data_IF_487248689165
#
_entry.id   IF_487248689165
#
_cell.length_a   1.000
_cell.length_b   1.000
_cell.length_c   1.000
_cell.angle_alpha   90.00
_cell.angle_beta   90.00
_cell.angle_gamma   90.00
#
_symmetry.space_group_name_H-M   'P 1'
#
loop_
_entity.id
_entity.type
_entity.pdbx_description
1 polymer ?
#
# COMPACT_ATOMS: atom_id res chain seq x y z
N UNK A 1 -1.68 -27.18 5.54
CA UNK A 1 -0.86 -26.55 3.82
C UNK A 1 -2.49 -26.06 3.12
N UNK A 2 -3.72 -27.36 3.34
CA UNK A 2 -4.58 -26.97 2.28
C UNK A 2 -5.26 -25.70 3.19
N UNK A 3 -5.92 -25.62 4.24
CA UNK A 3 -6.81 -24.63 5.08
C UNK A 3 -6.14 -23.06 5.08
N UNK A 4 -4.83 -22.96 4.81
CA UNK A 4 -3.70 -21.41 4.92
C UNK A 4 -4.17 -21.20 3.50
N UNK A 5 -3.84 -22.59 2.26
CA UNK A 5 -4.52 -21.63 0.95
C UNK A 5 -5.64 -21.37 0.66
N UNK A 6 -6.92 -22.26 1.39
CA UNK A 6 -8.13 -21.70 1.34
C UNK A 6 -8.78 -20.57 1.93
N UNK A 7 -7.98 -19.86 3.02
CA UNK A 7 -8.38 -18.69 3.36
C UNK A 7 -7.46 -17.59 2.55
N UNK A 8 -6.47 -17.81 2.43
CA UNK A 8 -6.03 -16.74 1.40
C UNK A 8 -6.49 -16.82 -0.04
N UNK A 9 -7.21 -17.66 -0.58
CA UNK A 9 -8.54 -17.73 -1.51
C UNK A 9 -8.99 -17.15 -1.64
N UNK A 10 -9.91 -17.31 -0.12
CA UNK A 10 -11.42 -16.11 0.01
C UNK A 10 -10.91 -15.05 -0.14
N UNK A 11 -9.79 -14.46 0.74
CA UNK A 11 -9.79 -12.79 0.67
C UNK A 11 -9.09 -12.21 -0.39
N UNK A 12 -8.32 -13.40 -1.25
CA UNK A 12 -8.16 -12.17 -2.42
C UNK A 12 -9.28 -12.65 -3.63
N UNK A 13 -10.39 -13.49 -3.29
CA UNK A 13 -11.45 -13.19 -4.01
C UNK A 13 -12.34 -11.46 -3.11
N UNK A 14 -12.56 -11.63 -2.23
CA UNK A 14 -13.23 -10.54 -1.36
C UNK A 14 -12.10 -9.32 -1.84
N UNK A 15 -10.91 -9.32 -2.06
CA UNK A 15 -10.19 -7.92 -2.27
C UNK A 15 -10.29 -7.43 -3.62
N UNK A 16 -10.31 -8.56 -4.70
CA UNK A 16 -10.59 -8.55 -6.17
C UNK A 16 -12.15 -8.52 -6.43
N UNK A 17 -13.22 -8.52 -5.46
CA UNK A 17 -14.40 -8.27 -5.40
C UNK A 17 -15.15 -6.73 -5.45
N UNK A 18 -14.11 -6.46 -3.93
CA UNK A 18 -14.27 -5.01 -3.48
C UNK A 18 -13.71 -3.71 -4.32
N UNK A 19 -12.02 -4.17 -5.39
CA UNK A 19 -11.41 -3.66 -6.14
C UNK A 19 -12.16 -3.46 -6.87
N UNK A 20 -12.99 -4.46 -7.83
CA UNK A 20 -13.20 -4.99 -9.29
C UNK A 20 -14.66 -5.53 -9.52
N UNK A 21 -15.65 -4.68 -8.65
CA UNK A 21 -16.90 -4.74 -8.67
C UNK A 21 -17.59 -3.76 -9.64
N UNK A 22 -17.43 -3.62 -11.05
CA UNK A 22 -18.16 -3.30 -11.83
C UNK A 22 -17.98 -4.31 -13.25
N UNK A 23 -18.26 -5.56 -13.42
CA UNK A 23 -18.16 -6.06 -14.56
C UNK A 23 -18.62 -7.79 -14.71
N UNK A 24 -20.36 -7.70 -14.11
CA UNK A 24 -20.33 -9.35 -14.47
C UNK A 24 -21.84 -9.47 -15.01
N UNK A 25 -21.59 -9.81 -16.11
CA UNK A 25 -23.16 -10.25 -17.09
C UNK A 25 -23.87 -11.19 -16.34
N UNK A 26 -25.24 -10.69 -16.00
CA UNK A 26 -26.14 -11.61 -15.77
C UNK A 26 -26.79 -11.97 -17.27
N UNK A 27 -26.87 -13.08 -17.76
CA UNK A 27 -27.60 -13.27 -18.92
C UNK A 27 -28.93 -14.68 -18.39
N UNK A 28 -29.89 -13.78 -18.43
CA UNK A 28 -31.25 -14.10 -18.97
C UNK A 28 -32.21 -13.47 -19.27
N UNK A 29 -32.89 -13.47 -20.30
CA UNK A 29 -34.40 -12.88 -20.87
C UNK A 29 -34.88 -11.59 -20.26
N UNK A 30 -35.05 -10.79 -21.63
CA UNK A 30 -36.16 -10.18 -21.90
C UNK A 30 -36.41 -8.99 -21.24
N UNK A 31 -36.50 -7.70 -21.71
CA UNK A 31 -37.04 -6.42 -21.93
C UNK A 31 -36.29 -5.80 -21.06
N UNK A 32 -36.15 -4.58 -21.37
CA UNK A 32 -35.18 -3.15 -21.28
C UNK A 32 -34.13 -2.80 -21.87
N UNK A 33 -33.14 -2.37 -22.38
CA UNK A 33 -31.98 -2.18 -22.50
C UNK A 33 -32.06 -1.49 -21.09
N UNK A 34 -31.48 -1.42 -20.28
CA UNK A 34 -31.17 -0.66 -19.01
C UNK A 34 -29.31 -0.02 -19.65
N UNK A 35 -29.51 0.91 -19.97
CA UNK A 35 -27.96 1.42 -20.49
C UNK A 35 -27.58 1.09 -18.53
N UNK A 36 -26.18 -0.14 -18.84
CA UNK A 36 -25.35 -0.01 -17.55
C UNK A 36 -24.97 1.34 -17.33
N UNK A 37 -25.20 2.29 -16.56
CA UNK A 37 -24.35 3.18 -16.50
C UNK A 37 -22.70 2.93 -15.53
N UNK A 38 -22.13 2.51 -16.33
CA UNK A 38 -20.69 2.29 -15.56
C UNK A 38 -20.03 3.69 -14.91
N UNK A 39 -20.67 3.51 -13.74
CA UNK A 39 -19.69 4.59 -12.88
C UNK A 39 -18.89 4.82 -12.79
N UNK A 40 -17.86 5.83 -13.61
CA UNK A 40 -16.80 5.96 -14.10
C UNK A 40 -16.27 6.08 -12.28
N UNK A 41 -15.39 5.03 -11.48
CA UNK A 41 -14.33 4.94 -10.32
C UNK A 41 -13.81 6.13 -10.06
N UNK A 42 -13.85 6.70 -9.52
CA UNK A 42 -12.81 8.19 -9.43
C UNK A 42 -11.74 7.80 -9.60
N UNK A 43 -10.70 8.09 -10.13
CA UNK A 43 -9.31 7.83 -10.58
C UNK A 43 -8.77 8.51 -9.12
N UNK A 44 -7.61 7.59 -8.70
CA UNK A 44 -7.01 7.54 -7.77
C UNK A 44 -5.66 7.76 -7.73
N UNK A 45 -4.70 8.73 -6.69
CA UNK A 45 -3.52 8.71 -6.85
C UNK A 45 -3.18 7.87 -6.02
N UNK A 46 -2.11 6.83 -6.11
CA UNK A 46 -1.45 5.84 -5.42
C UNK A 46 -0.44 5.59 -5.25
N UNK A 47 0.64 5.85 -3.91
CA UNK A 47 1.66 5.71 -3.86
C UNK A 47 2.05 4.25 -3.47
N UNK A 48 2.89 3.35 -4.17
CA UNK A 48 3.43 2.22 -3.80
C UNK A 48 4.68 2.10 -3.31
N UNK A 49 4.92 1.74 -2.18
CA UNK A 49 6.27 1.92 -1.69
C UNK A 49 6.92 0.30 -1.53
N UNK A 50 8.08 0.06 -2.36
CA UNK A 50 8.49 -1.19 -2.01
C UNK A 50 9.62 -1.24 -1.14
N UNK A 51 9.66 -2.54 -0.50
CA UNK A 51 10.84 -2.35 0.45
C UNK A 51 11.53 -3.74 0.29
N UNK A 52 11.74 -4.10 -0.63
CA UNK A 52 12.50 -5.23 -1.15
C UNK A 52 13.45 -5.48 -2.08
N UNK A 53 14.72 -5.77 -1.54
CA UNK A 53 16.17 -5.35 -2.44
C UNK A 53 16.33 -6.50 -3.83
N UNK A 54 15.17 -7.59 -4.00
CA UNK A 54 15.38 -8.28 -5.11
C UNK A 54 14.52 -7.81 -5.77
N UNK A 55 14.72 -7.50 -7.20
CA UNK A 55 13.80 -6.80 -8.12
C UNK A 55 12.93 -8.27 -8.65
N UNK A 56 13.46 -9.36 -8.72
CA UNK A 56 12.58 -10.33 -9.11
C UNK A 56 12.16 -11.18 -8.20
N UNK A 57 11.84 -10.38 -7.11
CA UNK A 57 11.55 -11.16 -5.73
C UNK A 57 9.74 -11.89 -5.67
N UNK A 58 9.53 -12.08 -5.17
CA UNK A 58 7.95 -12.55 -4.61
C UNK A 58 7.20 -11.21 -4.28
N UNK A 59 7.81 -10.35 -3.56
CA UNK A 59 7.26 -8.95 -2.79
C UNK A 59 6.85 -7.76 -4.35
N UNK A 60 8.08 -8.40 -4.91
CA UNK A 60 8.23 -7.30 -6.33
C UNK A 60 7.13 -7.65 -7.46
N UNK A 61 7.16 -9.25 -7.41
CA UNK A 61 6.32 -9.63 -8.60
C UNK A 61 4.89 -8.94 -7.94
N UNK A 62 4.41 -9.13 -6.54
CA UNK A 62 3.32 -8.67 -6.22
C UNK A 62 3.04 -7.38 -5.99
N UNK A 63 3.50 -6.47 -6.25
CA UNK A 63 4.04 -4.77 -6.71
C UNK A 63 3.41 -5.05 -7.82
N UNK A 64 4.14 -5.25 -9.11
CA UNK A 64 4.06 -5.00 -10.40
C UNK A 64 2.80 -5.66 -10.90
N UNK A 65 1.63 -6.98 -10.06
CA UNK A 65 0.50 -7.69 -10.68
C UNK A 65 -0.55 -6.37 -9.57
N UNK A 66 -0.23 -5.97 -8.57
CA UNK A 66 -1.49 -4.97 -8.15
C UNK A 66 -0.94 -3.21 -9.04
N UNK A 67 -0.21 -2.79 -9.03
CA UNK A 67 0.32 -1.95 -9.76
C UNK A 67 -0.41 -2.04 -11.43
N UNK A 68 -0.12 -2.97 -12.10
CA UNK A 68 -0.49 -3.15 -13.47
C UNK A 68 -2.46 -3.58 -13.19
N UNK A 69 -2.70 -3.92 -12.17
CA UNK A 69 -4.00 -3.93 -12.11
C UNK A 69 -5.29 -2.74 -11.48
N UNK A 70 -4.38 -1.49 -11.05
CA UNK A 70 -4.52 -0.47 -10.97
C UNK A 70 -4.51 0.73 -11.50
N UNK A 71 -3.39 0.45 -12.85
CA UNK A 71 -3.53 1.11 -14.00
C UNK A 71 -4.39 0.59 -14.89
N UNK A 72 -4.89 -0.38 -15.10
CA UNK A 72 -5.64 -0.89 -16.17
C UNK A 72 -7.45 -0.51 -15.79
N UNK A 73 -7.68 -0.42 -14.17
CA UNK A 73 -8.34 0.57 -13.43
C UNK A 73 -8.41 2.27 -13.97
N UNK A 74 -7.63 2.78 -13.94
CA UNK A 74 -7.57 4.20 -14.65
C UNK A 74 -7.22 5.03 -13.38
N UNK A 75 -6.38 4.51 -12.33
CA UNK A 75 -5.76 5.01 -11.38
C UNK A 75 -4.70 5.53 -11.47
N UNK A 76 -3.80 6.50 -11.06
CA UNK A 76 -2.81 7.19 -11.48
C UNK A 76 -1.36 6.40 -10.30
N UNK A 77 -0.80 5.78 -10.60
CA UNK A 77 -0.06 4.71 -9.92
C UNK A 77 1.96 5.45 -9.83
N UNK A 78 2.40 5.82 -8.72
CA UNK A 78 4.02 6.16 -8.25
C UNK A 78 4.28 5.25 -7.35
N UNK A 79 5.14 4.63 -8.37
CA UNK A 79 5.93 3.73 -7.29
C UNK A 79 7.20 3.90 -6.92
N UNK A 80 7.65 3.75 -5.84
CA UNK A 80 8.91 4.12 -5.36
C UNK A 80 9.78 3.14 -4.60
N UNK A 81 10.76 2.66 -5.17
CA UNK A 81 11.59 1.49 -4.85
C UNK A 81 12.52 1.64 -3.62
N UNK A 82 12.53 1.88 -2.36
CA UNK A 82 12.61 2.47 -0.89
C UNK A 82 14.63 1.56 -0.66
N UNK A 83 14.73 0.32 -1.63
CA UNK A 83 16.25 -0.26 -1.73
C UNK A 83 16.82 0.64 -2.75
N UNK A 84 16.51 1.66 -3.59
CA UNK A 84 17.31 2.17 -4.93
C UNK A 84 17.20 3.45 -4.91
N UNK A 85 16.35 4.00 -3.49
CA UNK A 85 16.22 5.58 -3.24
C UNK A 85 17.27 5.60 -2.11
N UNK A 86 17.80 6.87 -1.98
CA UNK A 86 18.73 6.92 -0.60
C UNK A 86 17.85 7.94 0.97
N UNK A 87 17.34 6.46 1.44
CA UNK A 87 16.23 7.51 2.29
C UNK A 87 16.61 7.00 3.54
N UNK A 88 17.34 8.04 4.33
CA UNK A 88 17.75 7.93 5.80
C UNK A 88 17.01 7.91 6.88
N UNK A 89 16.47 7.27 8.09
CA UNK A 89 15.84 7.17 9.09
C UNK A 89 16.22 8.22 9.57
N UNK A 90 14.77 8.76 10.18
CA UNK A 90 14.48 9.55 10.91
C UNK A 90 15.33 10.14 11.97
N UNK A 91 16.08 11.09 12.47
CA UNK A 91 17.26 11.53 13.49
C UNK A 91 16.52 11.76 14.60
N UNK A 92 15.15 12.39 14.57
CA UNK A 92 14.50 13.12 15.85
C UNK A 92 14.78 14.64 16.32
N UNK A 93 15.55 15.29 15.13
CA UNK A 93 15.77 16.74 15.08
C UNK A 93 14.86 17.64 15.07
N UNK A 94 13.62 17.29 14.60
CA UNK A 94 12.51 17.93 15.08
C UNK A 94 12.76 19.58 13.94
N UNK A 95 13.92 19.81 13.14
CA UNK A 95 13.93 20.92 12.32
C UNK A 95 12.58 20.79 11.26
N UNK A 96 11.81 20.28 10.96
CA UNK A 96 10.34 20.26 10.35
C UNK A 96 9.17 20.19 10.60
N UNK A 97 9.20 20.68 12.19
CA UNK A 97 7.98 20.67 13.00
C UNK A 97 7.22 20.04 12.86
N UNK A 98 7.43 18.71 12.27
CA UNK A 98 6.26 17.83 12.00
C UNK A 98 5.59 18.07 10.96
N UNK A 99 5.62 19.65 10.23
CA UNK A 99 4.75 19.60 9.10
C UNK A 99 5.74 20.84 7.98
N UNK A 100 6.98 20.30 7.76
CA UNK A 100 7.84 21.13 7.06
C UNK A 100 8.52 20.15 6.26
N UNK A 101 9.91 20.70 5.47
CA UNK A 101 10.85 20.01 4.50
C UNK A 101 11.53 19.52 5.75
N UNK A 102 12.11 18.26 5.49
CA UNK A 102 13.38 17.83 6.27
C UNK A 102 14.23 18.00 6.32
N UNK A 103 15.21 18.43 7.44
CA UNK A 103 16.55 18.83 7.31
C UNK A 103 17.48 18.04 6.59
N UNK A 104 17.18 16.76 6.51
CA UNK A 104 18.27 15.50 5.62
C UNK A 104 17.96 15.76 3.87
N UNK A 105 18.59 16.12 3.16
CA UNK A 105 18.42 16.00 1.91
C UNK A 105 19.29 14.97 1.34
N UNK A 106 17.82 14.06 1.19
CA UNK A 106 17.92 12.73 0.19
C UNK A 106 17.17 12.95 -0.25
N UNK A 107 16.79 11.51 -1.07
CA UNK A 107 15.34 11.14 -1.74
C UNK A 107 14.32 10.99 -1.27
N UNK A 108 14.14 11.57 0.00
CA UNK A 108 13.00 11.53 0.58
C UNK A 108 12.35 12.84 0.13
N UNK A 109 12.74 13.88 -0.40
CA UNK A 109 12.46 15.05 -1.01
C UNK A 109 11.09 14.41 -2.36
N UNK A 110 12.19 13.39 -2.86
CA UNK A 110 11.22 13.53 -4.22
C UNK A 110 10.35 12.79 -4.10
N UNK A 111 9.78 11.75 -3.37
CA UNK A 111 8.77 11.33 -2.43
C UNK A 111 7.44 11.73 -1.59
N UNK A 112 8.48 13.34 -1.05
CA UNK A 112 7.00 13.61 -0.13
C UNK A 112 6.13 14.34 -1.22
N UNK A 113 6.20 15.25 -2.50
CA UNK A 113 5.08 15.83 -2.85
C UNK A 113 4.05 14.29 -3.26
N UNK A 114 4.53 13.60 -3.73
CA UNK A 114 3.88 12.30 -3.86
C UNK A 114 2.89 11.55 -2.69
N UNK A 115 3.59 11.29 -1.80
CA UNK A 115 2.84 11.17 -0.12
C UNK A 115 1.46 11.79 0.04
N UNK A 116 2.21 13.63 -0.11
CA UNK A 116 1.19 14.57 0.52
C UNK A 116 -0.02 14.24 -0.56
N UNK A 117 -0.38 14.22 -1.76
CA UNK A 117 -1.30 13.88 -2.85
C UNK A 117 -1.83 12.84 -2.72
N UNK A 118 -1.15 11.64 -2.14
CA UNK A 118 -1.89 10.27 -2.52
C UNK A 118 -3.28 10.25 -1.82
N UNK A 119 -4.02 9.56 -2.65
CA UNK A 119 -5.08 9.15 -2.03
C UNK A 119 -5.32 7.35 -1.62
N UNK A 120 -4.37 7.03 -1.55
CA UNK A 120 -3.80 5.53 -1.24
C UNK A 120 -2.15 5.56 -1.35
N UNK A 121 -1.77 5.04 -0.35
CA UNK A 121 -0.47 4.60 -0.01
C UNK A 121 -0.66 3.05 0.31
N UNK A 122 0.13 2.25 -0.67
CA UNK A 122 0.13 0.73 -0.51
C UNK A 122 1.77 0.21 0.09
N UNK A 123 2.26 -0.26 1.21
CA UNK A 123 3.24 -1.01 1.42
C UNK A 123 3.39 -2.46 1.30
N UNK A 124 4.62 -2.39 0.71
CA UNK A 124 4.93 -3.81 -0.12
C UNK A 124 6.54 -4.17 0.68
N UNK A 125 6.73 -5.56 1.00
CA UNK A 125 7.65 -5.60 1.44
C UNK A 125 8.07 -6.76 2.18
N UNK A 126 8.71 -7.86 2.11
CA UNK A 126 9.40 -9.00 2.68
C UNK A 126 9.17 -9.00 4.53
N UNK A 127 9.13 -9.64 4.92
CA UNK A 127 9.23 -9.68 6.83
C UNK A 127 11.20 -10.02 6.92
N UNK A 128 11.55 -9.26 7.24
CA UNK A 128 13.27 -9.35 7.84
C UNK A 128 12.60 -9.10 9.31
N UNK A 129 13.08 -10.72 10.20
CA UNK A 129 13.19 -10.09 11.80
C UNK A 129 11.83 -9.25 12.13
N UNK A 130 10.50 -10.02 11.50
CA UNK A 130 9.06 -10.04 11.83
C UNK A 130 8.75 -8.57 12.18
N UNK A 131 9.82 -7.57 11.20
CA UNK A 131 9.45 -6.31 10.97
C UNK A 131 9.33 -6.12 9.53
N UNK A 132 8.90 -4.51 9.12
CA UNK A 132 8.99 -4.37 7.74
C UNK A 132 10.85 -4.19 7.42
N UNK A 133 10.92 -4.21 5.96
CA UNK A 133 12.73 -4.19 5.60
C UNK A 133 12.95 -2.71 6.41
N UNK A 134 14.45 -2.54 6.90
CA UNK A 134 14.94 -1.70 6.89
C UNK A 134 14.56 -0.03 6.07
N UNK A 135 15.12 -0.76 5.12
CA UNK A 135 14.57 0.69 4.02
C UNK A 135 13.43 1.18 4.01
N UNK A 136 11.93 0.12 3.85
CA UNK A 136 10.89 0.65 4.07
C UNK A 136 10.91 1.42 5.44
N UNK A 137 10.78 1.23 6.44
CA UNK A 137 10.81 1.76 7.91
C UNK A 137 11.23 2.90 7.70
N UNK A 138 12.48 2.82 6.84
CA UNK A 138 13.01 4.41 7.20
C UNK A 138 12.27 5.52 6.58
N UNK A 139 11.96 4.76 5.45
CA UNK A 139 10.82 5.82 4.66
C UNK A 139 9.85 6.20 5.55
N UNK A 140 9.31 5.11 6.13
CA UNK A 140 7.84 5.28 7.11
C UNK A 140 8.31 6.25 8.64
N UNK A 141 9.76 6.09 9.01
CA UNK A 141 10.09 6.79 9.93
C UNK A 141 10.21 8.46 9.59
N UNK A 142 10.30 9.02 8.13
CA UNK A 142 10.10 10.33 7.53
C UNK A 142 8.82 10.98 7.67
N UNK A 143 8.23 9.74 7.58
CA UNK A 143 6.61 10.53 7.61
C UNK A 143 6.32 11.54 8.94
N UNK A 144 7.35 11.30 9.95
CA UNK A 144 7.12 12.38 11.03
C UNK A 144 7.42 13.89 10.50
N UNK A 145 8.01 13.94 9.50
CA UNK A 145 8.36 15.60 8.60
C UNK A 145 7.22 15.95 8.10
N UNK A 146 6.55 15.12 7.78
CA UNK A 146 4.75 15.19 6.98
C UNK A 146 3.36 15.03 8.14
N UNK A 147 4.10 15.02 9.10
CA UNK A 147 2.68 14.30 9.87
C UNK A 147 1.63 15.02 10.27
N UNK A 148 1.72 16.63 10.05
CA UNK A 148 0.62 17.63 10.61
C UNK A 148 -0.06 17.63 8.96
N UNK A 149 0.22 17.14 7.78
CA UNK A 149 -0.24 17.00 6.72
C UNK A 149 -0.84 15.63 6.75
N UNK A 150 -0.58 14.45 6.77
CA UNK A 150 -1.03 13.27 6.41
C UNK A 150 -2.08 12.30 7.47
N UNK A 151 -1.76 13.39 8.96
CA UNK A 151 -2.26 12.20 10.09
C UNK A 151 -3.88 13.08 10.16
N UNK A 152 -5.10 12.27 9.84
CA UNK A 152 -6.16 12.86 10.01
C UNK A 152 -6.26 12.80 8.27
N UNK A 153 -5.71 12.86 7.68
CA UNK A 153 -6.11 13.06 5.86
C UNK A 153 -7.13 12.11 5.46
N UNK A 154 -7.59 11.90 5.04
CA UNK A 154 -8.83 11.27 4.37
C UNK A 154 -8.31 9.68 3.39
N UNK A 155 -6.87 9.45 3.38
CA UNK A 155 -6.43 8.38 2.65
C UNK A 155 -6.78 6.77 3.39
N UNK A 156 -6.22 6.26 1.91
CA UNK A 156 -6.41 4.70 2.03
C UNK A 156 -5.19 4.07 2.35
N UNK A 157 -5.07 3.26 2.97
CA UNK A 157 -3.55 1.92 2.44
C UNK A 157 -4.01 0.35 2.60
N UNK A 158 -3.09 -0.11 1.88
CA UNK A 158 -3.10 -1.24 1.69
C UNK A 158 -1.35 -1.78 2.16
N UNK A 159 -1.78 -3.63 2.66
CA UNK A 159 -0.38 -3.78 2.29
C UNK A 159 0.12 -5.40 1.72
N UNK A 160 1.17 -5.66 1.58
CA UNK A 160 1.32 -6.35 0.82
C UNK A 160 2.72 -6.85 1.27
N UNK A 161 2.86 -8.32 1.87
CA UNK A 161 3.78 -8.87 2.44
C UNK A 161 4.25 -10.45 1.84
N UNK A 162 5.82 -10.48 2.18
CA UNK A 162 6.05 -12.12 1.71
C UNK A 162 6.62 -12.35 3.04
N UNK A 163 6.26 -13.59 3.46
CA UNK A 163 7.58 -14.24 4.42
C UNK A 163 7.79 -15.84 4.24
N UNK A 164 8.82 -16.28 4.55
CA UNK A 164 8.87 -17.29 4.75
C UNK A 164 8.31 -18.59 5.26
N UNK A 165 7.97 -18.24 6.53
CA UNK A 165 7.35 -19.08 7.50
C UNK A 165 5.97 -19.63 6.90
N UNK A 166 5.40 -20.49 7.35
CA UNK A 166 4.05 -21.57 7.34
C UNK A 166 3.46 -21.01 8.53
N UNK A 167 4.11 -20.77 9.62
CA UNK A 167 2.65 -20.64 10.64
C UNK A 167 2.59 -19.03 10.30
N UNK A 168 1.30 -18.25 10.40
CA UNK A 168 0.86 -17.42 10.28
C UNK A 168 0.75 -16.39 11.31
N UNK A 169 1.22 -17.25 12.33
CA UNK A 169 0.96 -16.17 13.43
C UNK A 169 2.49 -15.25 13.97
N UNK A 170 3.94 -16.19 13.10
CA UNK A 170 5.01 -15.50 12.68
C UNK A 170 4.90 -13.91 12.03
N UNK A 171 4.08 -13.76 11.29
CA UNK A 171 3.37 -12.51 10.53
C UNK A 171 2.54 -11.26 11.41
N UNK A 172 2.55 -11.87 12.88
CA UNK A 172 1.15 -10.94 13.59
C UNK A 172 1.82 -9.55 14.09
N UNK A 173 3.48 -9.86 14.34
CA UNK A 173 4.04 -8.40 14.68
C UNK A 173 3.88 -7.17 13.49
N UNK A 174 4.49 -8.19 12.14
CA UNK A 174 4.48 -6.97 10.92
C UNK A 174 2.94 -6.68 10.81
N UNK A 175 1.47 -6.82 11.23
CA UNK A 175 0.02 -6.97 10.90
C UNK A 175 -0.37 -6.00 11.99
N UNK A 176 0.26 -6.00 13.09
CA UNK A 176 -0.33 -5.27 14.23
C UNK A 176 1.00 -3.84 14.40
N UNK A 177 1.69 -3.67 13.49
CA UNK A 177 2.65 -2.70 13.17
C UNK A 177 2.27 -1.82 12.40
N UNK A 178 1.36 -2.60 11.41
CA UNK A 178 0.47 -1.72 10.04
C UNK A 178 -0.71 -1.12 10.66
N UNK A 179 -1.20 -2.33 11.33
CA UNK A 179 -2.56 -1.29 11.58
C UNK A 179 -2.33 -0.42 13.11
N UNK A 180 -1.29 -0.35 13.56
CA UNK A 180 -1.04 0.48 14.74
C UNK A 180 -0.65 1.73 13.60
N UNK A 181 0.25 2.02 13.00
CA UNK A 181 0.18 2.74 12.00
C UNK A 181 -0.88 3.49 11.54
N UNK A 182 -1.66 2.80 10.78
CA UNK A 182 -2.71 3.23 9.92
C UNK A 182 -3.86 3.84 11.13
N UNK A 183 -4.42 3.44 12.22
CA UNK A 183 -4.54 3.68 13.46
C UNK A 183 -4.52 5.18 13.80
N UNK A 184 -2.97 5.15 13.26
CA UNK A 184 -2.45 6.43 14.20
C UNK A 184 -2.38 7.30 12.87
N UNK A 185 -2.63 7.06 12.11
CA UNK A 185 -2.60 8.46 10.63
C UNK A 185 -4.26 8.42 10.17
N UNK A 186 -4.93 7.73 10.73
CA UNK A 186 -6.65 7.60 10.77
C UNK A 186 -6.48 7.20 9.20
N UNK A 187 -5.96 6.02 8.45
CA UNK A 187 -6.13 5.92 7.86
C UNK A 187 -7.11 4.95 7.41
N UNK A 188 -8.03 4.54 6.32
CA UNK A 188 -8.47 3.52 6.37
C UNK A 188 -7.96 2.28 5.44
N UNK A 189 -7.83 1.24 6.36
CA UNK A 189 -7.53 -0.22 5.82
C UNK A 189 -8.09 -0.37 4.68
N UNK A 190 -7.44 -0.89 3.32
CA UNK A 190 -8.12 -1.47 2.18
C UNK A 190 -7.93 -3.20 2.18
N UNK A 191 -7.01 -3.37 2.88
CA UNK A 191 -6.89 -5.37 3.00
C UNK A 191 -5.03 -5.29 2.79
N UNK A 192 -5.01 -6.35 3.75
CA UNK A 192 -3.70 -7.22 2.90
C UNK A 192 -3.73 -8.28 2.70
N UNK A 193 -2.41 -8.78 1.63
CA UNK A 193 -2.31 -10.32 1.26
C UNK A 193 -0.69 -10.47 1.46
#
# INVERSE_FOLDING_TARGET
LGDVYKRQNMDRRKFIKTAGLAAGATLLSGIGLAEVTTEKTKSMKIVVLTGSPRLNGNTNHMASQFIKGAEEAGHDVYRFDCTRHKVAGCIGCNACGMNGDCFMQDDFSELRPHLLEADMVVFVTPMYYFGFSSQLKAVIDRFYAINGRIKGAAKQAAFIMAYADTDPKEAEPMVSHYKTLLNYLGWKDRGMV
#
